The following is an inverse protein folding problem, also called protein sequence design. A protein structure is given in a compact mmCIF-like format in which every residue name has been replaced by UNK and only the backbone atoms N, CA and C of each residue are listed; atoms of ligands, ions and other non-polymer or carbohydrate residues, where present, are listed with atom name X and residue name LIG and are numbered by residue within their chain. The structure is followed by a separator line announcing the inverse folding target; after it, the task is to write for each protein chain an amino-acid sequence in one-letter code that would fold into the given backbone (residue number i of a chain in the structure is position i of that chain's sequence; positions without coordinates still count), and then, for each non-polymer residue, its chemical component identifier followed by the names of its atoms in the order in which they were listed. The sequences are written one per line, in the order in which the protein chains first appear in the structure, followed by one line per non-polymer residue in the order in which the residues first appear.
data_IF_920482134428
#
_entry.id   IF_920482134428
#
_cell.length_a   1.000
_cell.length_b   1.000
_cell.length_c   1.000
_cell.angle_alpha   90.00
_cell.angle_beta   90.00
_cell.angle_gamma   90.00
#
_symmetry.space_group_name_H-M   'P 1'
#
loop_
_entity.id
_entity.type
_entity.pdbx_description
1 polymer ?
#
# COMPACT_ATOMS: atom_id res chain seq x y z
N UNK A 1 29.83 20.25 37.47
CA UNK A 1 29.19 19.63 36.45
C UNK A 1 29.22 20.20 34.97
N UNK A 2 28.13 21.38 35.41
CA UNK A 2 27.53 22.10 34.45
C UNK A 2 28.75 23.01 33.93
N UNK A 3 29.15 23.74 34.83
CA UNK A 3 30.36 24.73 34.60
C UNK A 3 31.70 23.98 33.68
N UNK A 4 31.61 22.76 34.43
CA UNK A 4 33.17 21.73 33.74
C UNK A 4 32.55 21.90 32.42
N UNK A 5 31.09 21.49 32.26
CA UNK A 5 31.17 21.73 30.18
C UNK A 5 31.04 22.60 29.63
N UNK A 6 31.00 23.59 30.02
CA UNK A 6 30.93 25.14 29.29
C UNK A 6 32.50 25.32 29.45
N UNK A 7 32.89 24.94 30.47
CA UNK A 7 34.78 25.75 30.51
C UNK A 7 35.20 24.45 29.50
N UNK A 8 34.59 23.54 29.30
CA UNK A 8 35.63 22.23 28.34
C UNK A 8 35.39 22.87 26.54
N UNK A 9 33.73 23.35 26.82
CA UNK A 9 33.65 23.60 25.38
C UNK A 9 34.13 25.26 25.06
N UNK A 10 34.20 25.91 25.79
CA UNK A 10 35.45 27.18 25.80
C UNK A 10 36.50 26.95 25.34
N UNK A 11 37.00 26.22 25.82
CA UNK A 11 38.65 25.45 25.64
C UNK A 11 38.83 25.32 24.55
N UNK A 12 37.73 23.95 23.98
CA UNK A 12 37.79 23.51 22.66
C UNK A 12 37.08 24.20 21.09
N UNK A 13 37.08 25.67 21.59
CA UNK A 13 35.72 26.15 20.61
C UNK A 13 36.13 25.76 18.98
N UNK A 14 36.95 25.70 18.67
CA UNK A 14 37.03 24.80 16.78
C UNK A 14 36.95 23.61 16.93
N UNK A 15 36.77 22.54 18.23
CA UNK A 15 35.95 21.35 18.11
C UNK A 15 34.43 21.39 17.89
N UNK A 16 34.11 22.19 18.75
CA UNK A 16 32.55 22.52 18.82
C UNK A 16 32.42 23.60 17.34
N UNK A 17 33.03 24.01 16.91
CA UNK A 17 32.59 24.88 15.87
C UNK A 17 32.62 23.84 14.55
N UNK A 18 33.05 22.97 14.38
CA UNK A 18 33.40 21.56 13.57
C UNK A 18 32.22 20.68 13.70
N UNK A 19 31.76 19.96 14.92
CA UNK A 19 30.63 19.10 15.88
C UNK A 19 29.52 20.00 15.18
N UNK A 20 29.28 21.33 15.50
CA UNK A 20 27.92 22.12 14.81
C UNK A 20 27.88 22.18 13.54
N UNK A 21 28.92 22.28 12.64
CA UNK A 21 28.77 22.61 11.40
C UNK A 21 28.92 21.38 10.53
N UNK A 22 29.13 19.64 11.19
CA UNK A 22 29.15 18.89 10.76
C UNK A 22 27.64 18.16 10.82
N UNK A 23 27.33 18.38 12.18
CA UNK A 23 25.70 18.41 12.27
C UNK A 23 24.83 19.13 11.51
N UNK A 24 24.85 20.51 11.24
CA UNK A 24 24.52 21.55 10.12
C UNK A 24 24.33 20.42 8.91
N UNK A 25 25.38 20.07 8.44
CA UNK A 25 25.98 19.16 7.03
C UNK A 25 25.07 18.07 6.92
N UNK A 26 24.81 17.09 8.31
CA UNK A 26 24.13 16.20 8.42
C UNK A 26 22.59 16.33 8.18
N UNK A 27 22.71 17.48 9.19
CA UNK A 27 20.79 17.86 9.22
C UNK A 27 20.16 18.52 8.07
N UNK A 28 20.96 19.06 7.03
CA UNK A 28 20.78 19.14 6.13
C UNK A 28 20.21 18.00 4.28
N UNK A 29 21.55 17.23 4.85
CA UNK A 29 20.90 16.03 4.17
C UNK A 29 20.11 15.13 4.67
N UNK A 30 19.83 15.14 6.02
CA UNK A 30 18.47 14.86 6.43
C UNK A 30 17.21 15.07 6.19
N UNK A 31 16.84 15.96 5.89
CA UNK A 31 15.89 17.01 5.38
C UNK A 31 15.81 16.49 4.00
N UNK A 32 16.75 16.31 3.18
CA UNK A 32 16.30 15.62 1.68
C UNK A 32 15.93 14.38 1.85
N UNK A 33 16.24 13.32 3.02
CA UNK A 33 16.20 11.63 2.82
C UNK A 33 15.63 11.50 3.55
N UNK A 34 14.30 12.38 4.16
CA UNK A 34 13.53 12.16 5.43
C UNK A 34 11.95 11.26 4.41
N UNK A 35 11.49 10.69 5.28
CA UNK A 35 10.37 9.97 4.78
C UNK A 35 9.08 11.09 5.24
N UNK A 36 8.79 11.87 3.59
CA UNK A 36 7.41 12.38 3.69
C UNK A 36 6.16 12.19 3.69
N UNK A 37 4.91 12.36 4.53
CA UNK A 37 3.84 12.08 4.31
C UNK A 37 2.36 13.11 4.84
N UNK A 38 1.83 13.17 4.81
CA UNK A 38 0.75 14.33 4.92
C UNK A 38 0.48 14.11 6.47
N UNK A 39 -0.11 12.81 6.56
CA UNK A 39 -0.18 12.46 8.53
C UNK A 39 0.20 11.49 8.77
N UNK A 40 0.45 11.25 10.09
CA UNK A 40 1.60 10.10 10.62
C UNK A 40 0.86 8.60 10.41
N UNK A 41 1.09 7.50 10.28
CA UNK A 41 0.55 5.99 9.92
C UNK A 41 -0.18 5.72 11.12
N UNK A 42 -1.38 6.38 11.25
CA UNK A 42 -2.30 5.69 12.96
C UNK A 42 -3.15 4.39 12.94
N UNK A 43 -2.65 3.41 11.81
CA UNK A 43 -3.54 2.39 11.30
C UNK A 43 -3.11 1.21 12.37
N UNK A 44 -3.63 0.64 13.07
CA UNK A 44 -3.65 -0.39 14.23
C UNK A 44 -2.30 -2.06 13.06
N UNK A 45 -0.94 -2.62 14.06
CA UNK A 45 -0.81 -3.50 13.72
C UNK A 45 -1.66 -4.76 13.27
N UNK A 46 -2.08 -4.86 12.30
CA UNK A 46 -2.84 -5.88 11.88
C UNK A 46 -2.22 -6.95 10.89
N UNK A 47 -2.97 -8.06 10.49
CA UNK A 47 -2.72 -9.06 9.84
C UNK A 47 -4.28 -9.37 8.99
N UNK A 48 -3.99 -9.21 7.92
CA UNK A 48 -5.59 -9.68 7.31
C UNK A 48 -5.38 -11.07 7.12
N UNK A 49 -6.15 -12.13 7.26
CA UNK A 49 -6.32 -13.21 6.89
C UNK A 49 -8.11 -13.37 5.97
N UNK A 50 -7.59 -13.51 4.37
CA UNK A 50 -8.92 -13.57 3.55
C UNK A 50 -9.31 -15.25 2.84
N UNK A 51 -10.06 -15.94 3.51
CA UNK A 51 -10.50 -17.06 3.06
C UNK A 51 -12.04 -17.01 2.08
N UNK A 52 -11.67 -17.37 0.54
CA UNK A 52 -12.85 -17.98 -0.13
C UNK A 52 -13.39 -18.61 -0.08
N UNK A 53 -15.22 -19.03 0.31
CA UNK A 53 -15.30 -20.38 -0.10
C UNK A 53 -16.88 -19.92 -0.64
N UNK A 54 -16.87 -19.87 -1.75
CA UNK A 54 -18.25 -19.22 -2.65
C UNK A 54 -19.62 -20.24 -2.59
N UNK A 55 -20.16 -19.84 -2.73
CA UNK A 55 -21.72 -20.23 -2.64
C UNK A 55 -22.30 -21.23 -1.34
N UNK A 56 -21.62 -20.52 0.10
CA UNK A 56 -22.24 -20.27 0.86
C UNK A 56 -22.83 -19.48 1.84
N UNK A 57 -23.37 -19.68 2.66
CA UNK A 57 -24.08 -18.93 3.77
C UNK A 57 -23.47 -17.86 4.44
N UNK A 58 -23.41 -17.09 5.48
CA UNK A 58 -22.47 -16.20 6.63
C UNK A 58 -22.50 -17.46 7.52
N UNK A 59 -23.90 -17.60 8.13
CA UNK A 59 -23.74 -18.59 9.14
C UNK A 59 -22.66 -19.75 8.68
N UNK A 60 -22.95 -20.45 7.80
CA UNK A 60 -21.93 -21.29 6.81
C UNK A 60 -20.36 -21.00 7.37
N UNK A 61 -19.96 -19.85 6.76
CA UNK A 61 -18.86 -19.33 7.03
C UNK A 61 -18.28 -18.93 8.19
N UNK A 62 -19.40 -18.80 9.13
CA UNK A 62 -18.96 -18.66 10.35
C UNK A 62 -18.56 -19.58 11.27
N UNK A 63 -19.53 -20.65 10.99
CA UNK A 63 -19.14 -21.51 11.46
C UNK A 63 -18.14 -22.90 11.17
N UNK A 64 -18.19 -22.90 9.98
CA UNK A 64 -16.88 -23.61 9.46
C UNK A 64 -15.39 -22.88 9.25
N UNK A 65 -15.43 -21.69 8.74
CA UNK A 65 -14.17 -21.41 8.36
C UNK A 65 -14.05 -20.33 9.46
N UNK A 66 -14.77 -19.03 9.43
CA UNK A 66 -14.12 -18.02 10.56
C UNK A 66 -14.04 -18.14 12.12
N UNK A 67 -14.92 -18.99 12.62
CA UNK A 67 -14.70 -19.69 14.02
C UNK A 67 -13.79 -20.08 13.93
N UNK A 68 -13.53 -21.58 13.19
CA UNK A 68 -12.13 -22.21 13.22
C UNK A 68 -10.74 -21.65 13.73
N UNK A 69 -10.81 -20.30 12.33
CA UNK A 69 -9.80 -19.95 12.45
C UNK A 69 -9.58 -18.78 13.27
N UNK A 70 -10.50 -17.76 13.79
CA UNK A 70 -10.44 -16.73 14.75
C UNK A 70 -9.61 -17.56 15.74
N UNK A 71 -10.53 -18.72 16.61
CA UNK A 71 -10.17 -19.35 17.62
C UNK A 71 -9.07 -20.10 17.70
N UNK A 72 -8.65 -20.26 16.98
CA UNK A 72 -6.75 -20.96 16.30
C UNK A 72 -5.76 -19.81 16.62
N UNK A 73 -5.99 -18.63 16.06
CA UNK A 73 -5.12 -17.51 16.01
C UNK A 73 -5.17 -16.41 16.99
N UNK A 74 -6.23 -16.46 17.61
CA UNK A 74 -6.35 -15.74 19.16
C UNK A 74 -5.17 -16.14 20.45
N UNK A 75 -4.89 -17.74 20.27
CA UNK A 75 -3.76 -17.60 21.04
C UNK A 75 -2.63 -17.62 21.06
N UNK A 76 -2.10 -16.76 19.68
CA UNK A 76 -0.86 -16.44 19.15
C UNK A 76 -0.18 -15.57 19.92
N UNK A 77 1.12 -15.44 20.59
CA UNK A 77 1.86 -14.54 21.44
C UNK A 77 1.82 -12.95 20.57
N UNK A 78 1.17 -11.84 21.51
CA UNK A 78 1.60 -10.69 20.88
C UNK A 78 0.02 -10.25 20.39
N UNK A 79 -0.46 -10.99 20.09
CA UNK A 79 -2.26 -10.73 19.74
C UNK A 79 -2.98 -9.92 20.55
N UNK A 80 -3.28 -8.68 20.33
CA UNK A 80 -4.42 -8.14 20.97
C UNK A 80 -5.93 -8.33 21.34
N UNK A 81 -6.34 -8.87 20.13
CA UNK A 81 -7.40 -9.43 19.83
C UNK A 81 -7.40 -9.64 18.61
N UNK A 82 -8.33 -10.52 17.94
CA UNK A 82 -9.34 -10.89 16.56
C UNK A 82 -10.36 -10.69 16.01
N UNK A 83 -10.60 -9.86 15.39
CA UNK A 83 -12.39 -9.66 14.85
C UNK A 83 -12.36 -10.52 13.51
N UNK A 84 -13.29 -11.12 13.17
CA UNK A 84 -13.82 -11.90 11.81
C UNK A 84 -15.07 -11.61 11.60
N UNK A 85 -15.12 -11.45 10.44
CA UNK A 85 -16.72 -11.09 9.52
C UNK A 85 -16.38 -12.11 8.75
N UNK A 86 -17.87 -12.74 8.58
CA UNK A 86 -18.15 -13.61 7.97
C UNK A 86 -19.39 -13.19 6.80
N UNK A 87 -19.10 -13.30 5.46
CA UNK A 87 -19.99 -13.09 4.23
C UNK A 87 -20.29 -14.02 3.77
N UNK A 88 -21.23 -13.42 2.62
CA UNK A 88 -21.59 -14.77 1.60
C UNK A 88 -20.50 -14.70 0.75
N UNK A 89 -20.26 -16.45 1.01
CA UNK A 89 -19.29 -16.93 0.47
C UNK A 89 -17.02 -16.22 0.71
N UNK A 90 -17.49 -15.64 1.54
CA UNK A 90 -16.00 -14.90 1.96
C UNK A 90 -16.15 -14.79 3.68
N UNK A 91 -14.63 -14.85 3.72
CA UNK A 91 -14.61 -14.83 5.58
C UNK A 91 -12.87 -13.97 5.75
N UNK A 92 -13.05 -12.88 6.14
CA UNK A 92 -12.29 -11.67 6.52
C UNK A 92 -12.02 -11.77 7.81
N UNK A 93 -10.69 -12.30 8.54
CA UNK A 93 -9.97 -12.02 9.85
C UNK A 93 -9.04 -10.72 10.01
N UNK A 94 -9.05 -10.17 11.11
CA UNK A 94 -8.35 -9.39 11.35
C UNK A 94 -7.23 -9.81 12.96
N UNK A 95 -6.51 -9.53 12.37
CA UNK A 95 -5.85 -9.93 13.59
C UNK A 95 -5.13 -8.77 14.11
N UNK A 96 -4.90 -8.47 14.80
CA UNK A 96 -4.65 -7.19 15.40
C UNK A 96 -3.46 -7.45 16.71
N UNK A 97 -2.12 -7.36 16.90
CA UNK A 97 -1.25 -7.33 17.56
C UNK A 97 -0.69 -5.95 18.30
N UNK A 98 -0.33 -6.16 19.36
CA UNK A 98 0.29 -5.01 20.02
C UNK A 98 1.12 -4.27 19.29
N UNK A 99 1.22 -2.49 19.46
CA UNK A 99 1.69 -1.44 18.63
C UNK A 99 3.24 -2.07 18.73
N UNK A 100 3.61 -2.41 19.57
CA UNK A 100 5.29 -3.20 19.36
C UNK A 100 5.80 -3.70 18.49
N UNK A 101 4.89 -4.43 17.98
CA UNK A 101 5.03 -5.58 17.05
C UNK A 101 5.80 -5.86 15.43
N UNK A 102 6.81 -6.40 15.65
CA UNK A 102 6.87 -6.53 13.99
C UNK A 102 5.87 -7.08 13.10
N UNK A 103 6.06 -6.17 12.21
CA UNK A 103 4.88 -6.81 11.47
C UNK A 103 5.10 -7.88 10.52
N UNK A 104 6.17 -8.33 9.91
CA UNK A 104 6.88 -8.87 9.69
C UNK A 104 6.83 -10.26 9.96
N UNK A 105 7.62 -10.36 11.30
CA UNK A 105 7.18 -11.30 12.19
C UNK A 105 5.99 -11.99 12.93
N UNK A 106 5.02 -10.95 12.56
CA UNK A 106 3.28 -10.89 13.02
C UNK A 106 2.87 -11.70 11.85
N UNK A 107 3.48 -11.52 10.35
CA UNK A 107 2.83 -12.45 9.30
C UNK A 107 3.23 -13.41 9.38
N UNK A 108 4.61 -13.76 9.38
CA UNK A 108 5.36 -14.87 9.82
C UNK A 108 4.53 -16.00 10.75
N UNK A 109 3.91 -15.71 11.95
CA UNK A 109 3.82 -16.48 13.12
C UNK A 109 1.74 -16.69 11.98
N UNK A 110 1.29 -15.80 11.93
CA UNK A 110 -0.03 -15.65 11.05
C UNK A 110 0.24 -17.03 10.18
N UNK A 111 1.15 -16.87 9.62
CA UNK A 111 1.44 -17.95 7.72
C UNK A 111 1.79 -19.22 8.87
N UNK A 112 2.26 -19.47 9.78
CA UNK A 112 2.71 -21.06 10.89
C UNK A 112 1.61 -21.52 11.17
N UNK A 113 0.62 -20.51 12.26
CA UNK A 113 -0.62 -20.79 12.73
C UNK A 113 -1.87 -21.47 11.40
N UNK A 114 -1.94 -20.45 10.40
CA UNK A 114 -2.26 -20.95 8.72
C UNK A 114 -2.69 -22.50 8.65
N UNK A 115 -0.88 -22.84 8.23
CA UNK A 115 -0.80 -24.12 7.95
C UNK A 115 -1.17 -25.12 8.60
N UNK A 116 -1.30 -24.82 9.92
CA UNK A 116 -1.77 -25.53 10.53
C UNK A 116 -3.88 -25.80 10.92
N UNK A 117 -3.77 -24.58 10.44
CA UNK A 117 -5.66 -24.55 11.05
C UNK A 117 -6.01 -24.85 9.47
N UNK A 118 -5.53 -24.43 8.40
CA UNK A 118 -5.71 -25.52 7.11
C UNK A 118 -6.17 -26.71 6.41
N UNK A 119 -5.57 -27.53 7.78
CA UNK A 119 -6.53 -28.99 7.99
C UNK A 119 -7.31 -28.96 8.55
N UNK A 120 -8.25 -27.57 9.25
CA UNK A 120 -9.46 -27.77 9.77
C UNK A 120 -10.37 -27.23 8.89
N UNK A 121 -9.98 -26.70 7.89
CA UNK A 121 -10.95 -26.15 7.40
C UNK A 121 -11.77 -27.31 6.24
N UNK A 122 -12.72 -27.11 5.08
CA UNK A 122 -13.69 -28.12 4.34
C UNK A 122 -12.77 -27.72 3.07
N UNK A 123 -12.87 -28.54 2.38
CA UNK A 123 -12.69 -28.64 1.03
C UNK A 123 -12.74 -27.65 0.38
N UNK A 124 -11.91 -26.98 -0.84
CA UNK A 124 -11.81 -25.39 -0.98
C UNK A 124 -11.80 -24.39 -0.62
N UNK A 125 -11.99 -24.48 0.72
CA UNK A 125 -11.57 -23.26 1.75
C UNK A 125 -10.20 -23.15 2.26
N UNK A 126 -9.44 -22.03 1.09
CA UNK A 126 -8.09 -21.67 1.32
C UNK A 126 -7.55 -20.80 1.79
N UNK A 127 -7.49 -20.42 3.17
CA UNK A 127 -7.02 -19.08 3.58
C UNK A 127 -5.72 -18.69 3.11
N UNK A 128 -5.99 -17.20 3.12
CA UNK A 128 -4.46 -16.70 2.29
C UNK A 128 -4.10 -15.35 3.02
N UNK A 129 -3.01 -14.82 2.98
CA UNK A 129 -2.72 -13.37 3.75
C UNK A 129 -2.71 -12.17 2.74
N UNK A 130 -3.59 -11.49 3.44
CA UNK A 130 -4.00 -10.27 3.01
C UNK A 130 -2.34 -9.51 2.34
N UNK A 131 -2.30 -7.97 1.87
CA UNK A 131 -1.36 -7.87 1.51
C UNK A 131 -0.40 -6.93 2.92
N UNK A 132 0.50 -6.41 2.31
CA UNK A 132 1.80 -6.10 3.13
C UNK A 132 1.67 -4.34 3.26
N UNK A 133 0.23 -3.90 2.76
CA UNK A 133 -0.49 -2.52 3.05
C UNK A 133 -1.19 -2.49 3.96
N UNK A 134 -1.45 -1.41 4.58
CA UNK A 134 -2.77 -0.77 5.17
C UNK A 134 -3.78 -0.37 4.94
N UNK A 135 -4.68 -0.09 5.93
CA UNK A 135 -6.07 0.87 5.66
C UNK A 135 -5.87 2.20 5.20
N UNK A 136 -4.73 2.79 5.49
CA UNK A 136 -4.48 4.30 5.03
C UNK A 136 -3.11 4.01 3.79
N UNK A 137 -2.82 2.58 3.16
CA UNK A 137 -2.03 2.72 2.29
C UNK A 137 -2.55 2.73 0.94
N UNK A 138 -3.76 3.00 0.86
CA UNK A 138 -4.36 3.39 -0.62
C UNK A 138 -4.15 5.43 -1.08
N UNK A 139 -2.70 5.02 -1.62
CA UNK A 139 -2.13 6.30 -2.25
C UNK A 139 -2.38 7.06 -3.24
N UNK A 140 -3.24 6.26 -4.49
CA UNK A 140 -3.35 6.62 -5.67
C UNK A 140 -4.61 5.93 -5.86
N UNK A 141 -5.84 6.29 -6.51
CA UNK A 141 -6.58 5.47 -6.94
C UNK A 141 -7.00 6.03 -8.61
N UNK A 142 -7.19 5.46 -9.48
CA UNK A 142 -6.97 5.98 -11.15
C UNK A 142 -8.12 4.84 -11.90
N UNK A 143 -8.88 5.20 -12.82
CA UNK A 143 -10.15 4.94 -13.48
C UNK A 143 -9.11 4.42 -14.91
N UNK A 144 -9.68 3.69 -15.71
CA UNK A 144 -9.34 3.60 -17.10
C UNK A 144 -10.57 4.22 -18.22
N UNK A 145 -10.13 5.78 -18.71
CA UNK A 145 -10.64 6.44 -19.33
C UNK A 145 -10.71 5.46 -20.92
N UNK A 146 -12.18 4.82 -21.36
CA UNK A 146 -11.81 3.95 -22.62
C UNK A 146 -13.33 3.87 -23.26
N UNK A 147 -13.43 5.34 -23.52
CA UNK A 147 -14.33 5.51 -24.57
C UNK A 147 -14.75 4.24 -25.54
N UNK A 148 -16.04 3.80 -25.27
CA UNK A 148 -16.63 2.69 -26.78
C UNK A 148 -16.08 1.14 -26.55
N UNK A 149 -15.30 1.19 -25.27
CA UNK A 149 -15.01 -0.31 -24.76
C UNK A 149 -15.89 -0.80 -23.52
N UNK A 150 -16.17 -2.25 -24.08
CA UNK A 150 -16.79 -2.82 -22.88
C UNK A 150 -16.41 -2.84 -21.36
N UNK A 151 -17.20 -3.11 -20.29
CA UNK A 151 -16.45 -3.29 -19.20
C UNK A 151 -15.39 -4.36 -18.92
N UNK A 152 -15.98 -5.09 -19.11
CA UNK A 152 -15.06 -6.55 -19.51
C UNK A 152 -13.89 -6.44 -19.94
N UNK A 153 -14.01 -5.78 -21.07
CA UNK A 153 -12.96 -5.69 -21.82
C UNK A 153 -11.61 -5.16 -20.70
N UNK A 154 -12.33 -3.79 -20.32
CA UNK A 154 -11.49 -2.72 -19.31
C UNK A 154 -10.80 -3.30 -18.34
N UNK A 155 -11.61 -4.17 -17.67
CA UNK A 155 -11.59 -5.31 -16.66
C UNK A 155 -10.53 -6.50 -17.09
N UNK A 156 -10.29 -6.65 -17.88
CA UNK A 156 -9.59 -7.34 -18.82
C UNK A 156 -7.74 -6.66 -18.74
N UNK A 157 -8.00 -5.38 -19.63
CA UNK A 157 -6.74 -4.58 -19.22
C UNK A 157 -6.35 -4.58 -17.94
N UNK A 158 -7.09 -4.32 -17.48
CA UNK A 158 -6.96 -3.40 -15.79
C UNK A 158 -6.24 -4.84 -15.07
N UNK A 159 -7.00 -6.04 -15.09
CA UNK A 159 -6.14 -7.29 -14.01
C UNK A 159 -5.12 -7.74 -15.51
N UNK A 160 -5.09 -7.88 -16.38
CA UNK A 160 -4.08 -9.01 -17.31
C UNK A 160 -2.38 -8.02 -17.54
N UNK A 161 -2.71 -6.61 -17.64
CA UNK A 161 -1.63 -5.70 -18.41
C UNK A 161 -1.11 -4.35 -16.91
N UNK A 162 -2.47 -3.66 -16.95
CA UNK A 162 -2.18 -2.61 -15.82
C UNK A 162 -1.59 -3.47 -14.53
N UNK A 163 -2.41 -3.80 -13.68
CA UNK A 163 -2.52 -4.69 -12.48
C UNK A 163 -0.73 -5.06 -12.49
N UNK A 164 0.07 -6.43 -13.33
CA UNK A 164 1.47 -6.55 -13.67
C UNK A 164 2.16 -5.31 -13.72
N UNK A 165 1.79 -4.25 -14.19
CA UNK A 165 3.42 -3.65 -14.79
C UNK A 165 2.86 -2.53 -13.59
N UNK A 166 2.19 -2.48 -12.99
CA UNK A 166 2.07 -1.41 -11.99
C UNK A 166 2.55 -2.06 -10.28
N UNK A 167 2.58 -3.15 -10.23
CA UNK A 167 2.39 -4.29 -8.88
C UNK A 167 4.26 -4.35 -8.79
N UNK A 168 5.06 -4.12 -10.37
CA UNK A 168 6.87 -4.38 -10.44
C UNK A 168 6.85 -2.72 -9.24
N UNK A 169 6.51 -1.85 -9.22
CA UNK A 169 6.85 -0.60 -8.90
C UNK A 169 6.76 -0.66 -7.38
N UNK A 170 8.43 -0.19 -7.43
CA UNK A 170 8.85 -0.54 -5.86
C UNK A 170 8.09 0.44 -4.91
N UNK A 171 8.08 0.14 -3.66
CA UNK A 171 7.16 0.35 -2.51
C UNK A 171 5.71 -0.27 -3.00
N UNK A 172 5.28 -0.57 -4.13
CA UNK A 172 3.85 -0.89 -4.50
C UNK A 172 3.23 -2.04 -3.61
N UNK A 173 2.70 -2.75 -2.80
CA UNK A 173 2.20 -3.84 -1.95
C UNK A 173 1.39 -4.54 -2.96
N UNK A 174 0.32 -3.47 -3.81
CA UNK A 174 -0.99 -4.38 -4.09
C UNK A 174 -1.49 -3.66 -5.27
N UNK A 175 -2.14 -3.61 -6.10
CA UNK A 175 -3.38 -3.20 -7.11
C UNK A 175 -4.01 -3.68 -7.32
N UNK A 176 -4.96 -3.25 -6.34
CA UNK A 176 -6.34 -3.79 -5.98
C UNK A 176 -7.54 -3.36 -7.52
N UNK A 177 -8.03 -3.86 -8.10
CA UNK A 177 -9.11 -3.54 -9.25
C UNK A 177 -10.49 -3.52 -8.76
N UNK A 178 -10.60 -2.84 -9.02
CA UNK A 178 -12.19 -2.54 -8.96
C UNK A 178 -13.42 -2.41 -10.24
N UNK A 179 -14.67 -2.17 -10.06
CA UNK A 179 -15.18 -2.47 -10.87
C UNK A 179 -15.08 -3.14 -12.62
N UNK A 180 -16.18 -3.05 -13.41
CA UNK A 180 -15.95 -3.92 -14.67
C UNK A 180 -16.86 -5.51 -14.59
N UNK A 181 -16.19 -5.97 -15.36
CA UNK A 181 -16.81 -7.78 -15.29
C UNK A 181 -15.88 -8.67 -15.32
N UNK A 182 -15.38 -9.64 -14.75
CA UNK A 182 -14.58 -10.34 -14.94
C UNK A 182 -15.18 -11.75 -15.91
N UNK A 183 -14.15 -11.74 -17.12
CA UNK A 183 -14.92 -12.45 -18.64
C UNK A 183 -15.21 -13.70 -17.83
N UNK A 184 -16.67 -14.55 -18.35
CA UNK A 184 -16.76 -15.70 -17.84
C UNK A 184 -17.29 -16.61 -19.05
N UNK A 185 -17.23 -17.59 -19.32
CA UNK A 185 -17.74 -18.68 -19.86
C UNK A 185 -18.91 -19.49 -18.78
N UNK A 186 -19.98 -18.95 -19.22
CA UNK A 186 -21.47 -19.10 -18.77
C UNK A 186 -22.27 -20.77 -19.96
N UNK A 187 -22.03 -21.71 -18.85
CA UNK A 187 -23.11 -22.80 -19.28
C UNK A 187 -24.42 -22.90 -18.95
N UNK A 188 -25.63 -22.33 -19.56
CA UNK A 188 -27.11 -22.23 -19.09
C UNK A 188 -27.67 -23.30 -19.79
N UNK A 189 -27.63 -24.57 -18.85
CA UNK A 189 -28.45 -25.84 -18.88
C UNK A 189 -29.81 -25.55 -18.98
N UNK A 190 -30.26 -26.19 -20.12
CA UNK A 190 -31.56 -26.39 -20.07
C UNK A 190 -32.21 -27.94 -19.41
N UNK A 191 -33.18 -27.82 -18.20
CA UNK A 191 -33.84 -28.90 -17.64
C UNK A 191 -34.51 -29.44 -18.20
N UNK A 192 -35.41 -29.78 -19.05
CA UNK A 192 -35.99 -30.21 -20.21
C UNK A 192 -35.47 -31.36 -21.21
N UNK A 193 -33.94 -30.79 -21.45
CA UNK A 193 -33.16 -31.30 -22.43
C UNK A 193 -32.80 -32.23 -21.44
N UNK A 194 -32.13 -31.94 -20.01
CA UNK A 194 -31.32 -32.74 -19.10
C UNK A 194 -32.11 -34.02 -19.52
N UNK A 195 -33.30 -33.80 -19.29
CA UNK A 195 -34.78 -34.76 -19.02
C UNK A 195 -35.01 -35.82 -20.04
N UNK A 196 -34.83 -34.82 -21.12
CA UNK A 196 -35.19 -35.94 -22.25
C UNK A 196 -33.61 -36.70 -22.95
N UNK A 197 -32.63 -36.16 -22.81
CA UNK A 197 -31.20 -37.16 -22.31
C UNK A 197 -31.06 -37.92 -21.07
N UNK A 198 -31.89 -38.10 -20.41
CA UNK A 198 -31.60 -38.78 -19.43
C UNK A 198 -29.97 -38.68 -18.99
N UNK A 199 -30.00 -36.94 -18.61
CA UNK A 199 -28.58 -36.77 -18.19
C UNK A 199 -28.81 -35.85 -16.55
N UNK A 200 -27.81 -35.90 -15.62
CA UNK A 200 -27.85 -35.08 -14.60
C UNK A 200 -26.88 -33.66 -14.71
N UNK A 201 -26.96 -33.02 -13.95
CA UNK A 201 -25.94 -31.61 -13.89
C UNK A 201 -24.62 -32.01 -13.35
N UNK A 202 -24.23 -32.76 -12.50
CA UNK A 202 -23.11 -33.78 -11.96
C UNK A 202 -21.73 -33.82 -13.66
N UNK A 203 -22.61 -35.08 -14.43
CA UNK A 203 -22.50 -35.35 -15.31
C UNK A 203 -21.96 -34.28 -16.53
N UNK A 204 -22.81 -33.30 -16.55
CA UNK A 204 -22.30 -31.96 -17.37
C UNK A 204 -21.15 -31.54 -16.97
N UNK A 205 -21.07 -31.41 -15.60
CA UNK A 205 -19.68 -30.71 -14.92
C UNK A 205 -18.89 -32.11 -14.96
N UNK A 206 -18.74 -33.14 -14.85
CA UNK A 206 -17.69 -33.85 -15.07
C UNK A 206 -17.48 -33.95 -16.65
N UNK A 207 -18.06 -33.68 -17.44
CA UNK A 207 -17.52 -33.50 -18.73
C UNK A 207 -16.89 -32.59 -19.74
N UNK A 208 -17.42 -31.32 -18.76
CA UNK A 208 -16.84 -30.23 -18.91
C UNK A 208 -15.58 -30.11 -18.09
N UNK A 209 -15.28 -30.56 -17.31
CA UNK A 209 -13.79 -30.25 -16.20
C UNK A 209 -12.98 -31.95 -16.76
N UNK A 210 -13.49 -32.50 -17.85
CA UNK A 210 -12.49 -33.51 -18.16
C UNK A 210 -12.34 -33.51 -19.44
N UNK A 211 -12.43 -32.04 -20.10
CA UNK A 211 -12.21 -31.64 -21.52
C UNK A 211 -11.81 -30.41 -21.56
N UNK A 212 -11.00 -29.69 -20.56
CA UNK A 212 -10.18 -28.47 -20.28
C UNK A 212 -8.55 -28.84 -19.65
N UNK A 213 -7.82 -29.98 -20.47
CA UNK A 213 -6.66 -30.16 -19.78
C UNK A 213 -5.77 -30.45 -20.75
N UNK A 214 -4.47 -29.97 -21.07
CA UNK A 214 -3.48 -30.51 -21.71
C UNK A 214 -2.37 -31.48 -20.99
N UNK A 215 -2.44 -32.48 -21.52
CA UNK A 215 -1.39 -33.72 -21.35
C UNK A 215 0.00 -33.89 -22.15
N UNK A 216 0.66 -34.37 -21.31
CA UNK A 216 2.42 -34.71 -21.93
C UNK A 216 2.59 -35.86 -22.60
N UNK A 217 2.98 -36.24 -23.70
CA UNK A 217 3.25 -37.42 -24.31
C UNK A 217 4.76 -38.06 -23.89
N UNK A 218 5.28 -36.98 -23.04
CA UNK A 218 7.02 -37.03 -23.03
C UNK A 218 7.71 -37.55 -23.68
N UNK A 219 8.93 -37.50 -24.05
CA UNK A 219 9.92 -37.35 -25.09
C UNK A 219 10.22 -38.92 -25.94
N UNK A 220 9.67 -38.71 -27.55
CA UNK A 220 9.83 -39.82 -28.49
C UNK A 220 11.25 -39.45 -28.87
N UNK A 221 11.72 -40.03 -29.21
CA UNK A 221 13.71 -40.20 -29.87
C UNK A 221 13.67 -40.77 -30.95
N UNK A 222 13.99 -40.31 -32.11
CA UNK A 222 13.88 -40.69 -34.04
C UNK A 222 15.14 -39.88 -34.36
N UNK A 223 16.54 -40.85 -34.87
CA UNK A 223 17.91 -40.33 -35.67
C UNK A 223 18.40 -39.35 -34.79
N UNK A 224 18.50 -39.89 -33.21
CA UNK A 224 18.95 -38.85 -32.17
C UNK A 224 18.46 -37.33 -31.67
N UNK A 225 17.33 -37.05 -32.45
CA UNK A 225 16.81 -35.91 -32.33
C UNK A 225 15.36 -36.75 -30.96
N UNK A 226 15.64 -35.63 -30.15
CA UNK A 226 14.40 -35.88 -29.20
C UNK A 226 13.09 -35.23 -29.60
N UNK A 227 11.60 -35.41 -29.62
CA UNK A 227 10.70 -34.95 -29.61
C UNK A 227 10.02 -35.14 -28.88
N UNK A 228 9.36 -33.62 -28.38
CA UNK A 228 8.20 -33.44 -27.22
C UNK A 228 7.02 -33.60 -27.47
N UNK A 229 6.56 -34.76 -27.23
CA UNK A 229 4.61 -35.01 -27.52
C UNK A 229 4.02 -34.82 -26.62
N UNK A 230 3.41 -33.01 -27.30
CA UNK A 230 2.50 -32.51 -26.45
C UNK A 230 1.17 -32.82 -27.20
N UNK A 231 0.08 -32.73 -25.97
CA UNK A 231 -1.85 -32.66 -26.59
C UNK A 231 -1.67 -31.37 -26.43
N UNK A 232 -2.91 -30.96 -27.39
CA UNK A 232 -3.80 -29.50 -27.08
C UNK A 232 -5.13 -30.40 -26.71
N UNK A 233 -5.69 -29.08 -25.53
CA UNK A 233 -6.47 -29.55 -24.72
C UNK A 233 -7.59 -28.03 -24.00
N UNK A 234 -6.65 -27.42 -24.11
CA UNK A 234 -7.28 -26.24 -23.55
C UNK A 234 -8.55 -25.62 -24.49
N UNK A 235 -9.59 -25.35 -23.69
CA UNK A 235 -10.46 -24.62 -24.56
C UNK A 235 -10.46 -22.97 -24.24
N UNK A 236 -10.44 -22.84 -25.71
CA UNK A 236 -10.02 -21.38 -26.26
C UNK A 236 -11.38 -20.20 -27.16
N UNK A 237 -12.66 -20.59 -27.09
CA UNK A 237 -13.89 -20.35 -27.89
C UNK A 237 -15.10 -20.62 -27.40
N UNK A 238 -16.10 -20.27 -27.16
CA UNK A 238 -17.41 -20.76 -27.29
C UNK A 238 -17.93 -21.89 -27.70
N UNK A 239 -17.57 -21.86 -29.08
CA UNK A 239 -17.43 -23.14 -30.24
C UNK A 239 -16.89 -24.21 -29.54
N UNK A 240 -15.87 -24.15 -29.03
CA UNK A 240 -15.04 -25.21 -28.23
C UNK A 240 -15.41 -26.21 -27.01
N UNK A 241 -16.32 -25.09 -26.33
CA UNK A 241 -17.24 -25.64 -25.20
C UNK A 241 -18.56 -26.16 -25.40
N UNK A 242 -19.11 -25.80 -26.81
CA UNK A 242 -20.33 -26.29 -27.29
C UNK A 242 -20.33 -27.83 -27.75
N UNK A 243 -19.14 -28.04 -28.60
CA UNK A 243 -19.01 -29.03 -29.32
C UNK A 243 -18.69 -30.21 -28.30
N UNK A 244 -17.90 -30.11 -26.77
CA UNK A 244 -17.92 -30.78 -25.78
C UNK A 244 -19.11 -32.04 -25.87
N UNK A 245 -17.89 -33.57 -25.89
CA UNK A 245 -19.21 -34.55 -25.71
C UNK A 245 -19.47 -34.90 -24.36
N UNK A 246 -20.81 -35.37 -24.05
CA UNK A 246 -21.17 -35.92 -22.42
C UNK A 246 -21.22 -36.98 -22.62
N UNK A 247 -22.85 -38.06 -23.81
CA UNK A 247 -22.40 -39.19 -23.51
C UNK A 247 -22.62 -39.35 -24.83
N UNK A 248 -22.50 -40.84 -25.48
CA UNK A 248 -23.07 -41.39 -26.79
C UNK A 248 -23.76 -42.23 -26.92
N UNK A 249 -24.93 -41.80 -27.61
CA UNK A 249 -26.48 -42.38 -26.99
C UNK A 249 -26.51 -43.39 -28.77
N UNK A 250 -26.69 -44.59 -28.98
CA UNK A 250 -26.78 -44.86 -30.30
C UNK A 250 -26.23 -45.03 -31.29
N UNK A 251 -24.69 -44.32 -30.83
CA UNK A 251 -23.63 -44.12 -31.75
C UNK A 251 -23.38 -42.29 -32.55
N UNK A 252 -24.50 -41.89 -31.42
CA UNK A 252 -24.74 -40.29 -31.45
C UNK A 252 -24.06 -39.31 -30.18
N UNK A 253 -23.04 -38.52 -30.87
CA UNK A 253 -22.72 -37.80 -29.45
C UNK A 253 -23.48 -37.12 -28.73
N UNK A 254 -24.11 -36.57 -28.26
CA UNK A 254 -24.70 -35.21 -27.06
C UNK A 254 -23.68 -35.26 -26.37
N UNK A 255 -23.52 -33.74 -27.26
CA UNK A 255 -22.63 -32.62 -26.89
C UNK A 255 -23.55 -31.00 -26.05
N UNK A 256 -22.51 -30.71 -24.95
CA UNK A 256 -22.95 -29.09 -24.94
C UNK A 256 -23.87 -28.69 -25.43
N UNK A 257 -23.61 -27.97 -26.91
CA UNK A 257 -24.91 -27.70 -27.43
C UNK A 257 -26.07 -28.07 -27.81
N UNK A 258 -26.00 -29.53 -27.53
CA UNK A 258 -27.30 -30.00 -27.40
C UNK A 258 -28.58 -29.96 -26.52
N UNK A 259 -27.68 -30.17 -25.08
CA UNK A 259 -28.55 -29.55 -23.69
C UNK A 259 -28.41 -28.24 -23.13
N UNK A 260 -27.39 -27.40 -23.45
CA UNK A 260 -27.16 -26.10 -23.09
C UNK A 260 -27.28 -24.75 -23.97
N UNK A 261 -27.06 -23.82 -23.50
CA UNK A 261 -26.20 -23.05 -24.45
C UNK A 261 -25.36 -22.09 -23.73
N UNK A 262 -24.65 -21.83 -24.56
CA UNK A 262 -23.26 -21.46 -23.96
C UNK A 262 -22.78 -19.77 -24.46
N UNK A 263 -22.21 -19.15 -23.35
CA UNK A 263 -22.43 -17.52 -23.99
C UNK A 263 -21.23 -17.20 -22.54
N UNK A 264 -20.32 -16.14 -23.40
CA UNK A 264 -19.36 -15.38 -22.95
C UNK A 264 -20.65 -14.24 -21.85
N UNK A 265 -20.00 -14.38 -20.32
CA UNK A 265 -20.85 -13.30 -19.80
C UNK A 265 -19.64 -12.44 -18.55
N UNK A 266 -19.84 -11.52 -17.56
CA UNK A 266 -19.46 -11.24 -16.56
C UNK A 266 -20.24 -11.99 -15.21
N UNK A 267 -18.74 -12.32 -14.70
CA UNK A 267 -18.74 -13.17 -13.12
C UNK A 267 -19.95 -12.43 -12.47
N UNK A 268 -20.93 -12.66 -11.61
CA UNK A 268 -21.34 -12.30 -10.25
C UNK A 268 -20.19 -11.11 -9.59
N UNK A 269 -20.82 -9.94 -9.66
CA UNK A 269 -20.02 -8.57 -8.94
C UNK A 269 -19.93 -8.54 -7.61
N UNK A 270 -19.10 -8.15 -7.28
CA UNK A 270 -18.97 -8.36 -5.48
C UNK A 270 -18.78 -6.61 -5.20
N UNK A 271 -18.64 -5.50 -6.26
CA UNK A 271 -18.43 -4.06 -5.96
C UNK A 271 -19.08 -3.32 -7.67
N UNK A 272 -19.27 -2.62 -7.10
CA UNK A 272 -19.73 -1.51 -8.42
C UNK A 272 -18.58 -0.19 -7.94
N UNK A 273 -18.39 0.48 -9.16
CA UNK A 273 -17.58 1.94 -9.22
C UNK A 273 -18.30 2.35 -10.36
N UNK A 274 -19.11 3.57 -9.53
CA UNK A 274 -19.26 5.02 -10.67
C UNK A 274 -18.50 6.17 -10.90
N UNK A 275 -18.45 6.91 -12.16
CA UNK A 275 -17.74 8.00 -11.68
C UNK A 275 -18.44 9.29 -12.15
N UNK A 276 -18.38 9.94 -11.08
CA UNK A 276 -18.85 11.45 -11.57
C UNK A 276 -20.93 11.47 -11.70
N UNK A 277 -21.14 9.75 -11.90
CA UNK A 277 -23.07 9.68 -11.73
C UNK A 277 -23.07 9.89 -13.08
N UNK A 278 -21.93 10.09 -14.67
CA UNK A 278 -21.68 9.43 -15.87
C UNK A 278 -21.84 8.20 -16.11
N UNK A 279 -21.38 6.82 -15.28
CA UNK A 279 -21.80 5.49 -15.30
C UNK A 279 -20.93 5.09 -14.56
N UNK A 280 -20.92 3.38 -14.61
CA UNK A 280 -19.67 2.60 -14.29
C UNK A 280 -18.44 2.56 -15.15
N UNK A 281 -17.34 2.83 -14.06
CA UNK A 281 -16.12 2.38 -14.30
C UNK A 281 -15.36 1.66 -13.95
N UNK A 282 -13.92 1.21 -14.64
CA UNK A 282 -13.05 0.21 -14.42
C UNK A 282 -11.88 0.76 -13.91
N UNK A 283 -11.13 0.60 -12.93
CA UNK A 283 -9.77 1.33 -12.30
C UNK A 283 -9.16 0.39 -11.57
N UNK A 284 -8.13 0.90 -10.61
CA UNK A 284 -7.09 0.16 -9.69
C UNK A 284 -6.80 1.14 -8.57
N UNK A 285 -6.99 0.62 -7.27
CA UNK A 285 -6.51 1.54 -6.27
C UNK A 285 -4.63 0.70 -6.02
N UNK A 286 -4.14 1.73 -6.12
CA UNK A 286 -2.46 1.45 -5.68
C UNK A 286 -2.27 1.26 -3.90
N UNK A 287 -2.00 0.53 -3.33
CA UNK A 287 -2.08 -0.03 -1.85
C UNK A 287 -0.47 0.37 -2.24
N UNK A 288 0.31 1.11 -0.98
CA UNK A 288 1.87 1.41 -0.75
C UNK A 288 2.07 0.07 0.25
N UNK A 289 3.21 -0.42 0.69
CA UNK A 289 3.66 -1.70 1.20
C UNK A 289 3.98 -0.64 2.74
N UNK A 290 3.98 -1.00 4.04
CA UNK A 290 3.80 -0.85 5.21
C UNK A 290 4.92 0.16 5.29
N UNK A 291 5.56 1.38 5.81
CA UNK A 291 6.80 1.63 6.30
C UNK A 291 7.36 2.69 5.16
N UNK A 292 7.01 2.32 3.82
CA UNK A 292 7.22 3.41 2.58
C UNK A 292 7.06 4.81 2.60
N UNK A 293 7.92 5.22 1.43
CA UNK A 293 7.44 6.42 1.53
C UNK A 293 6.30 7.03 0.60
N UNK A 294 4.83 7.34 0.32
CA UNK A 294 3.97 7.88 -0.12
C UNK A 294 4.56 8.72 -1.41
N UNK A 295 4.99 9.74 -1.23
CA UNK A 295 5.26 10.83 -2.09
C UNK A 295 6.28 9.87 -3.27
N UNK A 296 7.39 8.99 -2.80
CA UNK A 296 8.24 8.75 -3.45
C UNK A 296 7.57 7.50 -4.64
N UNK A 297 6.48 6.26 -4.04
CA UNK A 297 5.66 5.62 -4.75
C UNK A 297 4.64 6.10 -5.21
N UNK A 298 4.45 7.28 -5.29
CA UNK A 298 3.07 8.06 -6.40
C UNK A 298 3.56 8.27 -6.86
N UNK A 299 5.01 9.17 -6.88
CA UNK A 299 5.94 9.47 -8.07
C UNK A 299 6.69 8.39 -9.13
N UNK A 300 6.90 7.20 -8.64
CA UNK A 300 7.54 6.20 -8.87
C UNK A 300 6.18 5.75 -10.00
N UNK A 301 4.72 5.42 -9.46
CA UNK A 301 3.78 4.87 -10.12
C UNK A 301 3.55 5.70 -11.58
N UNK A 302 3.32 7.38 -11.22
CA UNK A 302 2.92 7.57 -12.13
C UNK A 302 4.02 7.55 -13.63
N UNK A 303 5.04 7.88 -13.09
CA UNK A 303 6.38 7.48 -14.31
C UNK A 303 5.45 5.97 -14.87
N UNK A 304 5.61 5.22 -13.69
CA UNK A 304 5.39 3.69 -14.51
C UNK A 304 4.36 3.84 -15.44
N UNK A 305 2.94 4.57 -15.25
CA UNK A 305 1.71 4.52 -16.08
C UNK A 305 2.40 5.21 -17.19
N UNK A 306 3.09 6.12 -17.56
CA UNK A 306 3.24 6.81 -18.67
C UNK A 306 4.02 5.51 -19.74
N UNK A 307 4.85 5.44 -19.06
CA UNK A 307 5.73 4.28 -19.73
C UNK A 307 4.35 3.14 -19.85
N UNK A 308 3.46 2.39 -19.75
CA UNK A 308 2.45 1.48 -19.43
C UNK A 308 1.38 2.28 -20.82
N UNK A 309 1.39 3.35 -20.37
CA UNK A 309 0.43 4.25 -21.45
C UNK A 309 0.47 3.90 -23.07
N UNK A 310 1.84 3.63 -23.19
CA UNK A 310 2.49 3.25 -24.46
C UNK A 310 1.73 1.79 -25.17
N UNK A 311 1.72 1.18 -24.11
CA UNK A 311 1.02 -0.80 -24.73
C UNK A 311 -0.70 -0.56 -24.35
N UNK A 312 -0.86 0.26 -24.06
CA UNK A 312 -2.47 0.45 -23.82
C UNK A 312 -3.20 0.88 -25.71
N UNK A 313 -4.16 -0.10 -25.76
CA UNK A 313 -5.55 0.02 -26.93
C UNK A 313 -5.67 1.61 -27.27
N UNK A 314 -5.97 1.49 -28.28
CA UNK A 314 -5.94 3.09 -29.16
C UNK A 314 -7.55 3.84 -28.36
N UNK A 315 -7.07 4.62 -27.96
CA UNK A 315 -8.30 5.55 -26.96
C UNK A 315 -8.52 5.26 -25.33
N UNK A 316 -7.48 4.21 -24.96
CA UNK A 316 -7.70 4.05 -23.35
C UNK A 316 -6.46 4.95 -22.70
N UNK A 317 -6.87 5.00 -21.93
CA UNK A 317 -5.86 6.90 -21.25
C UNK A 317 -6.17 6.73 -19.80
N UNK A 318 -5.52 6.51 -18.88
CA UNK A 318 -5.48 6.70 -17.21
C UNK A 318 -6.25 8.48 -17.01
N UNK A 319 -7.01 7.69 -15.70
CA UNK A 319 -7.82 9.19 -15.40
C UNK A 319 -7.37 8.88 -13.96
N UNK A 320 -6.71 10.29 -13.56
CA UNK A 320 -6.13 9.64 -11.55
C UNK A 320 -7.82 10.65 -11.44
N UNK A 321 -7.96 9.67 -9.94
CA UNK A 321 -9.50 10.06 -9.79
C UNK A 321 -9.07 10.30 -8.12
N UNK A 322 -7.72 9.59 -7.48
CA UNK A 322 -7.82 10.10 -6.16
C UNK A 322 -6.06 10.40 -6.15
N UNK A 323 -5.38 10.89 -5.81
CA UNK A 323 -3.63 11.22 -5.45
C UNK A 323 -3.36 12.07 -3.93
N UNK A 324 -2.99 11.04 -3.30
CA UNK A 324 -2.25 11.68 -1.89
C UNK A 324 -1.51 12.81 -2.04
N UNK A 325 -0.60 12.71 -3.34
CA UNK A 325 0.72 13.90 -3.67
C UNK A 325 0.03 14.95 -3.63
N UNK A 326 -1.35 15.52 -3.91
CA UNK A 326 -1.56 16.66 -3.44
C UNK A 326 -1.89 17.01 -2.38
N UNK A 327 -1.93 16.63 -1.74
CA UNK A 327 -2.31 17.19 -0.23
C UNK A 327 -0.75 17.10 0.68
N UNK A 328 0.09 15.93 0.27
CA UNK A 328 1.32 16.13 0.69
C UNK A 328 2.21 17.71 0.50
N UNK A 329 1.95 17.94 -0.28
CA UNK A 329 2.36 18.72 -1.32
C UNK A 329 1.93 20.18 -0.37
N UNK A 330 1.06 20.18 -0.68
CA UNK A 330 0.01 21.43 -0.06
C UNK A 330 0.54 21.62 1.45
N UNK A 331 0.63 20.12 2.04
CA UNK A 331 0.55 20.49 3.98
C UNK A 331 2.62 20.62 3.90
N UNK A 332 3.34 19.92 2.98
CA UNK A 332 4.62 20.65 3.05
C UNK A 332 4.85 22.23 2.84
N UNK A 333 4.37 22.78 2.15
CA UNK A 333 4.63 23.78 1.59
C UNK A 333 3.80 24.84 2.57
N UNK A 334 2.54 24.69 2.94
CA UNK A 334 1.97 25.07 4.25
C UNK A 334 3.01 25.35 5.52
N UNK A 335 4.23 23.93 6.06
CA UNK A 335 5.28 24.31 7.06
C UNK A 335 6.08 25.08 6.53
N UNK A 336 6.51 24.77 5.34
CA UNK A 336 7.82 24.70 4.85
C UNK A 336 7.01 26.88 5.06
N UNK A 337 6.36 27.29 4.47
CA UNK A 337 6.40 28.67 4.53
C UNK A 337 6.43 29.27 5.92
N UNK A 338 5.26 28.26 6.92
CA UNK A 338 5.00 28.87 8.41
C UNK A 338 6.06 28.72 9.06
N UNK A 339 7.18 27.67 9.13
CA UNK A 339 8.58 27.99 9.53
C UNK A 339 9.63 29.03 9.22
N UNK A 340 9.22 29.65 7.90
CA UNK A 340 10.29 30.17 7.00
C UNK A 340 9.79 31.94 7.19
N UNK A 341 8.45 32.27 8.21
CA UNK A 341 7.30 33.39 8.44
C UNK A 341 8.03 33.68 10.03
N UNK A 342 7.78 32.09 10.52
CA UNK A 342 8.89 31.70 12.16
C UNK A 342 9.90 32.72 12.35
N UNK A 343 11.04 31.79 11.69
CA UNK A 343 12.05 32.40 11.70
C UNK A 343 12.25 33.55 11.10
N UNK A 344 11.27 34.20 10.03
CA UNK A 344 11.92 35.75 9.75
C UNK A 344 11.29 36.56 11.00
N UNK A 345 9.92 36.37 11.62
CA UNK A 345 9.38 37.13 12.69
C UNK A 345 10.26 37.24 13.84
N UNK A 346 11.14 35.95 13.89
CA UNK A 346 12.21 35.75 15.24
C UNK A 346 13.42 36.14 15.05
N UNK A 347 13.85 36.48 13.94
CA UNK A 347 15.26 37.26 13.63
C UNK A 347 14.86 38.59 13.69
N UNK A 348 13.62 39.13 13.34
CA UNK A 348 13.29 40.49 13.76
C UNK A 348 13.16 40.97 14.93
N UNK A 349 12.55 40.35 15.27
CA UNK A 349 12.34 40.66 17.03
C UNK A 349 13.73 40.58 17.56
N UNK A 350 14.32 39.74 17.64
CA UNK A 350 15.84 39.50 18.07
C UNK A 350 16.60 40.79 17.95
N UNK A 351 16.70 40.92 16.15
CA UNK A 351 17.02 42.11 15.71
C UNK A 351 16.73 43.68 16.35
N UNK A 352 15.49 43.56 16.71
CA UNK A 352 14.84 44.86 17.19
C UNK A 352 15.11 44.92 18.82
N UNK A 353 15.15 44.07 19.35
CA UNK A 353 15.44 43.89 20.97
C UNK A 353 17.26 43.91 21.17
N UNK A 354 18.06 43.39 20.66
CA UNK A 354 19.59 43.56 20.77
C UNK A 354 19.86 44.60 20.14
N UNK A 355 19.29 45.51 19.18
CA UNK A 355 20.63 46.36 18.28
C UNK A 355 22.00 46.30 17.78
N UNK A 356 22.22 45.26 17.80
CA UNK A 356 23.81 44.55 17.98
C UNK A 356 23.71 43.44 16.87
N UNK A 357 24.12 43.83 15.69
CA UNK A 357 24.03 43.12 14.49
C UNK A 357 24.83 41.31 14.65
N UNK A 358 25.98 41.47 15.49
CA UNK A 358 26.84 40.38 15.91
C UNK A 358 25.96 39.17 16.84
N UNK A 359 25.62 39.70 17.53
CA UNK A 359 24.27 39.20 19.12
C UNK A 359 23.60 38.98 18.24
N UNK A 360 22.32 39.31 17.53
CA UNK A 360 21.56 38.42 16.74
C UNK A 360 21.60 37.75 16.26
N UNK A 361 23.41 37.52 15.23
CA UNK A 361 23.77 36.74 14.03
C UNK A 361 23.97 35.39 14.96
N UNK A 362 24.30 35.80 16.34
CA UNK A 362 24.65 34.27 16.94
C UNK A 362 23.16 33.43 16.84
N UNK A 363 22.32 34.59 17.72
CA UNK A 363 20.61 33.46 17.77
C UNK A 363 19.95 32.83 16.35
N UNK A 364 20.51 34.04 15.51
CA UNK A 364 19.81 33.58 13.78
C UNK A 364 20.21 32.34 13.49
N UNK A 365 21.75 32.09 13.61
CA UNK A 365 22.68 30.68 13.54
C UNK A 365 22.01 29.75 13.72
N UNK A 366 21.65 30.04 15.56
CA UNK A 366 20.84 28.17 16.25
C UNK A 366 20.02 27.86 15.68
N UNK A 367 18.98 28.56 15.20
CA UNK A 367 17.63 28.52 14.24
C UNK A 367 17.88 27.27 13.56
N UNK A 368 18.57 27.77 12.44
CA UNK A 368 18.80 26.13 11.31
C UNK A 368 19.51 25.04 11.87
N UNK A 369 20.24 25.25 12.95
CA UNK A 369 20.76 24.39 13.27
C UNK A 369 20.14 23.53 14.16
N UNK A 370 19.31 24.17 14.96
CA UNK A 370 18.03 23.36 15.82
C UNK A 370 16.87 22.48 14.90
N UNK A 371 17.09 22.89 13.57
CA UNK A 371 16.01 22.48 12.89
C UNK A 371 16.10 21.36 12.16
N UNK A 372 17.80 21.71 11.69
CA UNK A 372 18.59 20.31 11.32
C UNK A 372 18.90 19.48 11.99
N UNK A 373 19.13 19.40 13.29
CA UNK A 373 19.27 18.42 14.32
C UNK A 373 17.79 17.72 14.69
N UNK A 374 16.99 18.44 14.61
CA UNK A 374 15.59 17.96 14.18
C UNK A 374 15.30 16.67 13.74
N UNK A 375 15.56 16.91 12.03
CA UNK A 375 15.82 16.29 10.78
C UNK A 375 16.50 14.61 11.17
N UNK A 376 17.63 15.35 11.80
CA UNK A 376 18.90 14.34 12.11
C UNK A 376 17.75 12.94 13.19
N UNK A 377 17.38 13.56 14.16
CA UNK A 377 16.81 12.82 15.36
C UNK A 377 15.12 12.22 14.49
N UNK A 378 14.61 12.89 13.42
CA UNK A 378 13.29 12.44 13.00
C UNK A 378 13.79 11.14 12.53
N UNK A 379 14.41 11.16 11.34
CA UNK A 379 15.68 10.09 10.47
C UNK A 379 16.01 8.72 11.49
N UNK A 380 16.55 9.17 12.48
CA UNK A 380 17.61 8.14 13.45
C UNK A 380 16.58 7.29 14.02
N UNK A 381 15.02 7.79 14.61
CA UNK A 381 14.06 7.20 14.94
C UNK A 381 12.90 6.75 14.05
N UNK A 382 13.43 6.88 12.99
CA UNK A 382 12.00 6.64 12.13
C UNK A 382 11.05 6.70 11.77
N UNK A 383 11.21 7.92 11.84
CA UNK A 383 9.39 9.18 12.34
C UNK A 383 9.95 9.87 10.61
N UNK A 384 8.56 9.79 10.18
CA UNK A 384 8.03 10.36 8.94
C UNK A 384 7.88 12.45 9.26
N UNK A 385 8.52 12.69 8.18
CA UNK A 385 7.96 14.37 8.48
C UNK A 385 6.59 14.33 7.73
N UNK A 386 5.54 14.26 8.87
CA UNK A 386 4.34 14.98 8.23
C UNK A 386 4.06 16.04 9.12
N UNK A 387 2.92 16.59 9.30
CA UNK A 387 2.45 18.01 9.72
C UNK A 387 2.23 18.14 11.81
N UNK A 388 2.05 16.64 11.81
CA UNK A 388 2.36 16.84 13.41
C UNK A 388 3.79 16.96 14.00
N UNK A 389 4.69 15.86 12.91
CA UNK A 389 5.87 16.10 13.63
C UNK A 389 6.97 17.51 13.30
N UNK A 390 6.42 17.95 11.84
CA UNK A 390 6.73 19.42 12.36
C UNK A 390 6.55 20.91 12.76
N UNK A 391 4.93 20.33 12.90
CA UNK A 391 4.38 21.59 13.94
C UNK A 391 4.88 21.17 14.98
N UNK A 392 5.78 20.48 15.80
CA UNK A 392 6.13 19.88 16.95
C UNK A 392 7.61 21.33 16.96
N UNK A 393 8.34 20.64 15.70
CA UNK A 393 9.70 21.72 15.35
C UNK A 393 9.75 23.03 14.94
N UNK A 394 8.08 23.32 14.82
CA UNK A 394 7.98 24.60 15.04
C UNK A 394 7.45 25.55 16.30
N UNK A 395 6.85 24.59 16.84
CA UNK A 395 6.62 25.27 18.27
C UNK A 395 7.64 24.82 19.28
N UNK A 396 8.88 24.14 18.48
CA UNK A 396 10.21 24.12 19.70
C UNK A 396 10.82 25.52 19.00
N UNK A 397 11.03 26.41 18.05
CA UNK A 397 11.55 27.57 17.76
C UNK A 397 11.76 28.34 18.53
N UNK A 398 9.99 28.63 18.93
CA UNK A 398 10.47 30.04 20.31
C UNK A 398 10.65 29.70 21.44
N UNK A 399 10.94 28.14 22.09
CA UNK A 399 11.67 27.94 23.13
C UNK A 399 13.10 27.93 22.78
N UNK A 400 12.88 27.37 21.95
CA UNK A 400 15.10 27.56 21.48
C UNK A 400 15.41 29.04 21.40
N UNK A 401 14.66 30.08 20.56
CA UNK A 401 15.01 31.43 20.53
C UNK A 401 15.37 32.19 21.71
N UNK A 402 14.52 31.81 22.30
CA UNK A 402 14.28 32.45 24.39
C UNK A 402 15.46 31.83 24.84
N UNK A 403 15.55 31.12 25.11
CA UNK A 403 17.21 30.59 26.25
C UNK A 403 17.93 31.23 25.19
N UNK A 404 17.94 30.92 23.86
CA UNK A 404 19.11 32.02 23.12
C UNK A 404 19.25 32.97 23.55
N UNK A 405 17.99 34.18 23.48
CA UNK A 405 18.12 35.43 23.68
C UNK A 405 18.90 35.81 25.13
N UNK A 406 18.13 34.91 26.29
CA UNK A 406 18.05 35.23 27.88
C UNK A 406 20.09 35.08 28.06
N UNK A 407 20.45 33.92 27.42
CA UNK A 407 21.81 33.89 27.10
C UNK A 407 22.68 34.68 26.97
N UNK A 408 22.48 35.37 25.93
CA UNK A 408 23.05 36.44 24.97
C UNK A 408 22.87 37.97 25.72
N UNK A 409 21.50 37.98 26.64
CA UNK A 409 21.36 39.35 26.70
C UNK A 409 21.71 39.44 28.36
N UNK A 410 21.99 37.80 29.15
CA UNK A 410 22.76 38.16 30.13
C UNK A 410 24.31 38.13 30.45
N UNK A 411 24.84 37.73 29.28
CA UNK A 411 26.58 37.76 28.57
C UNK A 411 26.64 39.40 28.31
N UNK A 412 25.57 40.14 27.89
CA UNK A 412 25.53 41.63 27.19
C UNK A 412 25.88 42.45 28.63
N UNK A 413 24.53 41.98 29.40
CA UNK A 413 24.85 42.75 30.72
C UNK A 413 25.91 43.07 31.41
N UNK A 414 26.32 41.45 31.85
CA UNK A 414 27.46 41.34 32.66
C UNK A 414 28.58 41.80 32.18
N UNK A 415 29.13 41.66 30.88
CA UNK A 415 29.83 43.03 30.28
C UNK A 415 29.78 43.80 29.62
N UNK A 416 28.65 44.91 30.09
CA UNK A 416 28.43 46.58 30.54
C UNK A 416 29.02 46.74 31.64
N UNK A 417 28.70 45.71 32.65
CA UNK A 417 28.30 45.78 34.26
C UNK A 417 30.07 45.97 34.75
N UNK A 418 30.93 45.12 34.02
CA UNK A 418 32.26 45.00 34.19
C UNK A 418 33.10 46.43 33.34
N UNK A 419 32.70 47.01 32.28
CA UNK A 419 33.30 47.93 31.56
C UNK A 419 32.99 49.40 32.81
N UNK A 420 31.88 49.52 33.12
CA UNK A 420 31.39 50.48 33.84
C UNK A 420 32.15 50.49 35.61
N UNK A 421 32.42 49.30 35.66
CA UNK A 421 33.46 49.25 36.73
C UNK A 421 34.69 49.12 35.99
N UNK A 422 35.39 49.21 35.53
CA UNK A 422 36.56 49.38 34.82
C UNK A 422 37.04 51.43 34.27
N UNK A 423 35.97 51.67 34.38
CA UNK A 423 35.63 52.90 34.16
C UNK A 423 35.34 53.86 35.16
N UNK A 424 34.91 53.26 36.38
CA UNK A 424 34.80 54.13 37.48
C UNK A 424 35.59 53.75 38.63
N UNK A 425 36.90 52.81 38.63
CA UNK A 425 37.75 52.37 39.24
C UNK A 425 39.15 52.93 38.86
#
# INVERSE_FOLDING_TARGET
MIGNLISFSLRNRMIVLLIAAGLFGWGVYSVTTSKVDAIPDLSENQVIVFTEWMGRSPQIMEDQVTYPLVTNLQGMPQVKYVRGVSMFGMSFIYVIFQDQTDIYWARERVLERLNYANRLLPEGAIPTLGPDGTGVGHILWYTLDAQGMDLGEQRAVQDWYVKFALQNVPGVSEIASFGGFQKQYQITVDPNKLTYYNLSVPQVMAAVRANNNESGGRKFEMSDIGYIIKTTGYLKSTEEIENIPIVTQNTIPVSVRDIATVQMTGESRLGIFDLNGEGEAVGGIVVMRYGENAEEVIRNVKAKMEEVSAGLPKGVKFNIVYDRSGLINESVDSIKTTLIEEMLVASAIVFLFLFHWRSALIIIIQLPLSVAIGFILLNVFDITSNIMSLTGIALSIGVIVDDAIVMVENAYRHLADAQQTEENG
#
